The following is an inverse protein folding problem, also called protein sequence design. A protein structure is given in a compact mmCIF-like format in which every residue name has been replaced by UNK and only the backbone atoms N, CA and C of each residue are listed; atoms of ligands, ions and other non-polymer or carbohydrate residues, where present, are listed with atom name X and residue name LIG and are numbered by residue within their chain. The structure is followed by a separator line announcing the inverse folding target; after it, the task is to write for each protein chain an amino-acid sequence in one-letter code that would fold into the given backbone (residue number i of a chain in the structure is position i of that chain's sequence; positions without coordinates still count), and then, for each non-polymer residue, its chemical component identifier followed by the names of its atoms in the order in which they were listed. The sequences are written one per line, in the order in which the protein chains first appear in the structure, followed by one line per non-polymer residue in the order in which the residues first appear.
data_IF_732266651049
#
_entry.id   IF_732266651049
#
_cell.length_a   1.000
_cell.length_b   1.000
_cell.length_c   1.000
_cell.angle_alpha   90.00
_cell.angle_beta   90.00
_cell.angle_gamma   90.00
#
_symmetry.space_group_name_H-M   'P 1'
#
loop_
_entity.id
_entity.type
_entity.pdbx_description
1 polymer ?
#
# COMPACT_ATOMS: atom_id res chain seq x y z
N UNK A 1 -35.99 26.53 -8.88
CA UNK A 1 -35.05 26.48 -9.88
C UNK A 1 -35.05 24.95 -9.82
N UNK A 2 -35.10 24.15 -11.14
CA UNK A 2 -34.97 22.98 -10.49
C UNK A 2 -33.99 22.33 -10.92
N UNK A 3 -32.73 22.02 -10.28
CA UNK A 3 -31.85 20.59 -10.61
C UNK A 3 -32.46 19.40 -11.55
N UNK A 4 -32.00 19.73 -12.67
CA UNK A 4 -32.15 18.86 -13.91
C UNK A 4 -31.04 17.84 -13.18
N UNK A 5 -31.34 16.69 -12.91
CA UNK A 5 -30.35 15.01 -12.17
C UNK A 5 -30.00 14.76 -14.28
N UNK A 6 -28.43 15.14 -13.86
CA UNK A 6 -27.90 14.42 -15.03
C UNK A 6 -27.94 12.95 -15.40
N UNK A 7 -28.04 12.45 -16.01
CA UNK A 7 -28.05 11.52 -16.72
C UNK A 7 -26.49 10.66 -16.62
N UNK A 8 -26.33 9.61 -16.18
CA UNK A 8 -25.06 8.79 -16.18
C UNK A 8 -24.26 8.53 -17.31
N UNK A 9 -24.74 8.68 -18.50
CA UNK A 9 -23.68 9.19 -19.84
C UNK A 9 -23.32 10.82 -19.66
N UNK A 10 -24.08 11.63 -19.40
CA UNK A 10 -23.70 12.85 -19.59
C UNK A 10 -22.90 13.15 -17.89
N UNK A 11 -22.81 12.66 -16.85
CA UNK A 11 -21.90 12.53 -15.77
C UNK A 11 -20.29 12.12 -16.15
N UNK A 12 -20.30 11.34 -17.15
CA UNK A 12 -19.07 10.40 -17.97
C UNK A 12 -18.73 11.33 -18.64
N UNK A 13 -19.41 12.25 -19.22
CA UNK A 13 -18.43 13.26 -20.32
C UNK A 13 -18.03 14.67 -19.47
N UNK A 14 -18.91 14.71 -18.69
CA UNK A 14 -18.09 15.74 -17.63
C UNK A 14 -17.37 15.65 -17.28
N UNK A 15 -16.98 14.44 -16.42
CA UNK A 15 -16.02 13.80 -15.92
C UNK A 15 -14.41 13.99 -16.68
N UNK A 16 -14.31 13.19 -17.92
CA UNK A 16 -13.78 13.23 -18.93
C UNK A 16 -13.02 14.94 -19.64
N UNK A 17 -13.90 15.67 -19.94
CA UNK A 17 -13.58 16.85 -20.18
C UNK A 17 -12.47 17.93 -18.75
N UNK A 18 -13.61 17.33 -17.85
CA UNK A 18 -12.72 17.65 -16.44
C UNK A 18 -11.23 17.59 -16.40
N UNK A 19 -11.19 16.05 -16.55
CA UNK A 19 -9.61 15.48 -16.70
C UNK A 19 -9.19 15.91 -18.07
N UNK A 20 -9.57 16.31 -18.93
CA UNK A 20 -8.99 16.66 -19.97
C UNK A 20 -8.21 18.27 -19.68
N UNK A 21 -9.04 19.17 -19.03
CA UNK A 21 -8.66 20.64 -18.75
C UNK A 21 -7.72 20.25 -17.30
N UNK A 22 -7.59 18.99 -16.23
CA UNK A 22 -6.65 19.03 -15.53
C UNK A 22 -5.27 18.82 -16.42
N UNK A 23 -5.11 18.00 -17.40
CA UNK A 23 -4.20 17.34 -18.31
C UNK A 23 -3.66 18.21 -18.80
N UNK A 24 -4.20 19.65 -19.33
CA UNK A 24 -4.11 20.68 -19.94
C UNK A 24 -3.48 21.56 -19.04
N UNK A 25 -4.09 21.90 -17.95
CA UNK A 25 -3.41 23.03 -16.77
C UNK A 25 -2.06 22.13 -16.85
N UNK A 26 -1.76 21.00 -16.27
CA UNK A 26 -0.46 20.25 -15.81
C UNK A 26 0.75 20.49 -17.07
N UNK A 27 0.54 20.11 -18.13
CA UNK A 27 1.27 20.38 -19.30
C UNK A 27 1.47 22.17 -19.38
N UNK A 28 0.73 22.72 -19.16
CA UNK A 28 1.11 24.14 -18.98
C UNK A 28 2.00 24.69 -17.92
N UNK A 29 1.61 23.91 -16.98
CA UNK A 29 2.92 24.12 -15.64
C UNK A 29 4.22 23.39 -16.26
N UNK A 30 4.01 22.37 -16.64
CA UNK A 30 5.21 21.83 -16.77
C UNK A 30 6.76 22.14 -17.88
N UNK A 31 5.67 23.48 -18.89
CA UNK A 31 6.15 24.15 -19.96
C UNK A 31 6.92 25.37 -19.22
N UNK A 32 6.56 25.61 -18.17
CA UNK A 32 6.65 27.24 -17.63
C UNK A 32 7.90 26.64 -16.65
N UNK A 33 7.84 25.80 -15.87
CA UNK A 33 8.84 25.26 -15.34
C UNK A 33 9.97 24.91 -16.18
N UNK A 34 9.85 24.52 -17.66
CA UNK A 34 10.95 24.04 -18.51
C UNK A 34 11.85 25.52 -18.94
N UNK A 35 10.96 26.47 -18.99
CA UNK A 35 10.92 27.59 -19.74
C UNK A 35 12.56 28.48 -18.21
N UNK A 36 11.87 28.05 -17.16
CA UNK A 36 12.48 28.44 -16.37
C UNK A 36 13.83 28.06 -15.56
N UNK A 37 14.19 26.55 -15.89
CA UNK A 37 15.25 25.71 -16.19
C UNK A 37 16.35 26.34 -17.52
N UNK A 38 15.83 26.88 -18.42
CA UNK A 38 16.50 27.05 -19.79
C UNK A 38 16.91 28.61 -19.29
N UNK A 39 15.83 29.69 -19.12
CA UNK A 39 16.71 31.12 -18.59
C UNK A 39 17.65 31.14 -17.45
N UNK A 40 17.68 30.30 -16.52
CA UNK A 40 18.56 29.82 -15.66
C UNK A 40 20.19 29.21 -15.78
N UNK A 41 19.92 28.82 -17.31
CA UNK A 41 21.22 28.11 -17.78
C UNK A 41 21.99 29.05 -19.07
N UNK A 42 21.66 30.34 -19.65
CA UNK A 42 21.91 31.13 -20.12
C UNK A 42 22.69 32.81 -20.03
N UNK A 43 22.39 32.90 -18.20
CA UNK A 43 24.07 33.87 -18.04
C UNK A 43 25.04 33.64 -17.98
N UNK A 44 25.65 34.16 -18.01
CA UNK A 44 27.58 34.20 -18.30
C UNK A 44 27.85 33.63 -16.78
N UNK A 45 29.14 32.84 -17.32
CA UNK A 45 30.35 33.03 -16.50
C UNK A 45 31.03 32.90 -15.41
N UNK A 46 30.01 32.73 -14.35
CA UNK A 46 30.41 32.90 -12.77
C UNK A 46 30.20 31.39 -12.36
N UNK A 47 31.18 30.75 -11.49
CA UNK A 47 31.51 29.31 -10.95
C UNK A 47 30.55 29.65 -9.58
N UNK A 48 28.88 28.99 -10.36
CA UNK A 48 28.09 28.94 -9.63
C UNK A 48 28.29 27.83 -8.34
N UNK A 49 27.69 28.13 -6.83
CA UNK A 49 28.53 27.67 -5.56
C UNK A 49 27.61 25.79 -5.63
N UNK A 50 27.82 25.22 -4.88
CA UNK A 50 27.96 23.69 -4.87
C UNK A 50 26.39 23.28 -4.39
N UNK A 51 25.50 24.42 -4.16
CA UNK A 51 24.26 24.46 -3.20
C UNK A 51 23.58 25.04 -4.24
N UNK A 52 23.85 25.17 -5.10
CA UNK A 52 22.69 25.45 -6.46
C UNK A 52 22.44 24.94 -7.55
N UNK A 53 23.75 24.12 -7.79
CA UNK A 53 24.17 22.62 -8.47
C UNK A 53 22.99 21.67 -8.25
N UNK A 54 23.38 21.39 -6.91
CA UNK A 54 22.16 20.35 -6.37
C UNK A 54 20.88 20.55 -6.47
N UNK A 55 20.80 22.02 -6.23
CA UNK A 55 19.23 22.17 -6.50
C UNK A 55 18.19 22.25 -8.04
N UNK A 56 19.14 22.75 -8.73
CA UNK A 56 19.31 22.36 -10.08
C UNK A 56 18.95 20.95 -10.62
N UNK A 57 20.10 20.20 -10.48
CA UNK A 57 20.04 18.93 -10.87
C UNK A 57 19.01 17.97 -9.93
N UNK A 58 18.36 18.19 -8.45
CA UNK A 58 17.28 17.97 -7.95
C UNK A 58 15.91 18.01 -8.80
N UNK A 59 15.73 19.62 -9.33
CA UNK A 59 14.47 20.28 -10.46
C UNK A 59 14.72 19.27 -11.72
N UNK A 60 16.04 19.14 -12.48
CA UNK A 60 15.95 18.34 -13.58
C UNK A 60 15.48 17.09 -13.09
N UNK A 61 16.27 16.50 -12.60
CA UNK A 61 15.64 14.61 -11.79
C UNK A 61 14.07 14.41 -11.35
N UNK A 62 13.28 15.27 -11.06
CA UNK A 62 11.95 15.82 -10.70
C UNK A 62 10.95 15.54 -12.13
N UNK A 63 11.38 16.40 -12.99
CA UNK A 63 10.91 16.67 -14.69
C UNK A 63 11.20 15.27 -15.47
N UNK A 64 12.32 14.79 -15.23
CA UNK A 64 12.40 13.51 -15.72
C UNK A 64 11.32 12.55 -15.18
N UNK A 65 11.68 12.46 -14.27
CA UNK A 65 10.32 11.49 -13.17
C UNK A 65 8.96 11.70 -13.89
N UNK A 66 8.60 13.04 -13.98
CA UNK A 66 7.49 13.34 -14.63
C UNK A 66 6.64 13.22 -15.72
N UNK A 67 7.93 12.92 -16.58
CA UNK A 67 8.07 12.91 -18.23
C UNK A 67 7.47 11.27 -17.94
N UNK A 68 8.25 10.80 -17.30
CA UNK A 68 8.43 9.04 -17.44
C UNK A 68 6.57 8.45 -16.54
N UNK A 69 5.48 9.73 -16.47
CA UNK A 69 4.45 9.22 -16.13
C UNK A 69 3.31 9.70 -16.74
N UNK A 70 3.69 10.50 -17.95
CA UNK A 70 2.52 10.97 -18.55
C UNK A 70 2.82 10.39 -19.85
N UNK A 71 3.94 9.43 -20.47
CA UNK A 71 3.96 8.57 -21.71
C UNK A 71 3.01 7.19 -21.31
N UNK A 72 1.98 7.17 -21.04
CA UNK A 72 0.83 6.40 -21.91
C UNK A 72 -0.02 6.19 -22.80
N UNK A 73 0.29 5.58 -23.82
CA UNK A 73 -0.21 5.87 -25.36
C UNK A 73 -1.89 6.21 -25.27
N UNK A 74 -2.26 7.29 -25.54
CA UNK A 74 -3.68 7.46 -26.26
C UNK A 74 -4.10 7.12 -27.55
N UNK A 75 -4.88 6.31 -27.53
CA UNK A 75 -5.66 5.88 -28.70
C UNK A 75 -6.07 6.14 -30.25
N UNK A 76 -5.80 5.30 -31.34
CA UNK A 76 -6.72 5.90 -32.44
C UNK A 76 -7.28 4.77 -32.75
N UNK A 77 -8.85 4.92 -32.77
CA UNK A 77 -9.91 4.04 -33.00
C UNK A 77 -10.49 5.20 -34.23
N UNK A 78 -10.33 4.70 -35.45
CA UNK A 78 -10.72 6.19 -35.94
C UNK A 78 -12.08 5.24 -37.15
N UNK A 79 -13.15 5.59 -37.47
CA UNK A 79 -14.54 5.05 -37.43
C UNK A 79 -14.47 4.83 -39.14
N UNK A 80 -15.26 3.54 -39.52
CA UNK A 80 -15.34 2.95 -40.69
C UNK A 80 -16.19 3.84 -41.07
N UNK A 81 -16.55 4.54 -42.42
CA UNK A 81 -17.67 4.94 -43.23
C UNK A 81 -17.24 4.13 -44.38
N UNK A 82 -18.20 3.36 -45.42
CA UNK A 82 -18.47 3.18 -46.50
C UNK A 82 -18.07 3.65 -47.46
N UNK A 83 -16.90 3.36 -48.80
CA UNK A 83 -17.16 3.60 -49.74
C UNK A 83 -16.52 2.60 -50.95
N UNK A 84 -17.13 1.79 -51.84
CA UNK A 84 -15.97 0.44 -52.61
C UNK A 84 -15.05 1.56 -53.28
N UNK A 85 -14.07 1.17 -53.49
CA UNK A 85 -13.06 0.77 -54.80
C UNK A 85 -11.65 -0.30 -54.72
N UNK A 86 -11.56 -0.91 -55.84
CA UNK A 86 -10.58 -1.70 -55.71
C UNK A 86 -9.32 -1.08 -56.06
N UNK A 87 -7.95 -1.46 -55.81
CA UNK A 87 -7.27 -1.34 -56.79
C UNK A 87 -5.42 -1.75 -55.78
N UNK A 88 -4.89 -2.71 -56.11
CA UNK A 88 -3.05 -3.46 -55.93
C UNK A 88 -2.60 -3.04 -55.15
N UNK A 89 -1.73 -3.48 -55.28
CA UNK A 89 -0.33 -4.05 -54.01
C UNK A 89 0.84 -3.68 -54.23
N UNK A 90 1.37 -3.12 -52.72
CA UNK A 90 2.97 -3.41 -52.35
C UNK A 90 3.37 -2.97 -51.10
N UNK A 91 4.56 -3.57 -51.03
CA UNK A 91 5.61 -3.01 -49.87
C UNK A 91 5.83 -3.16 -48.35
N UNK A 92 6.08 -4.40 -47.94
CA UNK A 92 6.90 -4.79 -47.11
C UNK A 92 7.43 -3.85 -45.98
N UNK A 93 7.19 -3.89 -44.56
CA UNK A 93 7.24 -3.77 -43.46
C UNK A 93 7.70 -4.97 -42.36
N UNK A 94 8.67 -5.59 -42.20
CA UNK A 94 9.19 -6.34 -41.48
C UNK A 94 8.45 -6.78 -39.96
N UNK A 95 7.31 -7.53 -39.79
CA UNK A 95 6.77 -8.26 -38.81
C UNK A 95 8.25 -8.44 -37.76
N UNK A 96 7.78 -7.84 -36.32
CA UNK A 96 8.15 -8.21 -35.32
C UNK A 96 7.85 -9.97 -35.08
N UNK A 97 9.12 -10.56 -34.10
CA UNK A 97 9.13 -11.88 -33.85
C UNK A 97 7.74 -12.79 -33.19
N UNK A 98 7.24 -11.47 -31.92
CA UNK A 98 5.86 -11.86 -31.28
C UNK A 98 4.80 -11.96 -32.44
N UNK A 99 4.64 -10.87 -33.83
CA UNK A 99 3.34 -11.27 -34.73
C UNK A 99 3.89 -12.20 -35.77
N UNK A 100 5.21 -12.40 -36.27
CA UNK A 100 5.06 -13.67 -36.81
C UNK A 100 4.78 -14.84 -36.29
N UNK A 101 4.81 -15.35 -34.55
CA UNK A 101 4.62 -16.32 -34.04
C UNK A 101 2.37 -16.66 -34.15
N UNK A 102 2.18 -14.99 -33.65
CA UNK A 102 0.73 -15.14 -33.69
C UNK A 102 -0.44 -15.76 -35.32
N UNK A 103 0.80 -15.07 -36.57
CA UNK A 103 0.15 -15.05 -37.74
C UNK A 103 0.53 -16.56 -37.85
N UNK A 104 1.73 -17.41 -37.58
CA UNK A 104 2.06 -18.93 -37.20
C UNK A 104 0.85 -19.86 -37.12
N UNK A 105 0.23 -19.53 -35.67
CA UNK A 105 -0.88 -19.81 -35.07
C UNK A 105 -1.73 -19.94 -34.98
N UNK A 106 -1.98 -18.36 -36.25
CA UNK A 106 -4.03 -18.72 -37.28
C UNK A 106 -3.76 -19.38 -38.19
N UNK A 107 -2.31 -19.06 -38.91
CA UNK A 107 -2.68 -20.22 -39.91
C UNK A 107 -2.44 -21.71 -40.00
N UNK A 108 -2.03 -21.77 -38.33
CA UNK A 108 -2.16 -23.72 -38.36
C UNK A 108 -3.71 -24.17 -37.90
N UNK A 109 -4.33 -23.15 -37.03
CA UNK A 109 -5.91 -22.94 -36.91
C UNK A 109 -6.44 -23.22 -38.39
N UNK A 110 -6.17 -22.24 -39.57
CA UNK A 110 -6.90 -22.54 -40.40
C UNK A 110 -6.68 -23.72 -41.30
N UNK A 111 -5.32 -24.67 -41.62
CA UNK A 111 -5.10 -25.47 -41.90
C UNK A 111 -5.82 -26.85 -41.86
N UNK A 112 -6.06 -26.81 -40.04
CA UNK A 112 -6.82 -28.35 -39.74
C UNK A 112 -8.00 -28.21 -39.93
N UNK A 113 -8.78 -27.46 -40.88
CA UNK A 113 -10.15 -27.89 -41.29
C UNK A 113 -11.40 -28.12 -40.50
N UNK A 114 -11.85 -27.17 -39.38
CA UNK A 114 -13.11 -27.42 -38.54
C UNK A 114 -13.94 -26.60 -39.11
N UNK A 115 -15.42 -26.93 -39.61
CA UNK A 115 -16.27 -25.90 -40.20
C UNK A 115 -17.19 -25.33 -38.76
N UNK A 116 -17.21 -24.11 -38.63
CA UNK A 116 -18.28 -23.28 -37.95
C UNK A 116 -19.75 -23.71 -38.12
N UNK A 117 -20.35 -24.42 -37.24
CA UNK A 117 -21.98 -24.44 -36.69
C UNK A 117 -21.89 -23.82 -35.77
N UNK A 118 -23.24 -22.96 -36.15
CA UNK A 118 -23.94 -22.14 -35.27
C UNK A 118 -24.11 -22.18 -33.75
N UNK A 119 -24.32 -21.11 -32.71
CA UNK A 119 -24.47 -21.48 -31.19
C UNK A 119 -26.13 -22.27 -30.95
N UNK A 120 -26.13 -23.21 -30.13
CA UNK A 120 -27.05 -23.79 -29.59
C UNK A 120 -27.96 -22.53 -28.43
N UNK A 121 -29.23 -22.86 -28.67
CA UNK A 121 -30.28 -22.19 -28.21
C UNK A 121 -30.24 -22.54 -26.50
N UNK A 122 -30.03 -21.28 -25.80
CA UNK A 122 -30.58 -20.87 -24.25
C UNK A 122 -31.42 -21.69 -23.98
N UNK A 123 -31.61 -23.11 -23.21
CA UNK A 123 -33.02 -23.77 -22.46
C UNK A 123 -32.95 -22.66 -21.59
N UNK A 124 -34.14 -22.14 -21.53
CA UNK A 124 -35.28 -21.46 -20.39
C UNK A 124 -35.23 -22.39 -19.11
N UNK A 125 -34.71 -21.35 -17.75
CA UNK A 125 -35.14 -21.47 -16.56
C UNK A 125 -35.43 -21.12 -16.24
N UNK A 126 -36.93 -21.29 -16.21
CA UNK A 126 -38.56 -20.75 -15.42
C UNK A 126 -38.02 -20.12 -14.20
N UNK A 127 -38.57 -18.69 -13.97
CA UNK A 127 -39.14 -17.58 -13.07
C UNK A 127 -39.62 -18.56 -12.17
N UNK A 128 -39.03 -19.05 -10.78
CA UNK A 128 -40.14 -18.80 -9.54
C UNK A 128 -38.65 -18.80 -8.16
N UNK A 129 -39.19 -17.85 -7.06
CA UNK A 129 -38.78 -17.86 -5.70
C UNK A 129 -37.43 -16.93 -5.52
N UNK A 130 -37.71 -16.14 -5.18
CA UNK A 130 -37.12 -15.01 -4.52
C UNK A 130 -35.87 -15.04 -2.97
N UNK A 131 -35.13 -15.83 -2.81
CA UNK A 131 -34.88 -16.41 -1.62
C UNK A 131 -33.25 -15.37 -1.48
N UNK A 132 -32.93 -14.65 -0.50
CA UNK A 132 -31.78 -13.57 -0.66
C UNK A 132 -30.39 -14.09 -0.20
N UNK A 133 -29.72 -14.62 -1.44
CA UNK A 133 -28.55 -14.55 -1.14
C UNK A 133 -27.79 -13.34 -0.92
N UNK A 134 -27.18 -13.14 0.12
CA UNK A 134 -26.52 -11.38 0.24
C UNK A 134 -25.45 -11.61 -0.57
N UNK A 135 -25.51 -10.53 -1.27
CA UNK A 135 -23.95 -10.04 -2.45
C UNK A 135 -23.16 -10.74 -1.52
N UNK A 136 -22.32 -11.60 -1.92
CA UNK A 136 -21.00 -11.58 -1.72
C UNK A 136 -19.96 -10.50 -1.43
N UNK A 137 -20.03 -9.50 -0.45
CA UNK A 137 -19.15 -8.72 -0.37
C UNK A 137 -17.53 -9.53 -0.03
N UNK A 138 -16.72 -9.04 -1.16
CA UNK A 138 -15.60 -9.77 -0.91
C UNK A 138 -15.05 -9.87 0.63
N UNK A 139 -15.28 -11.46 0.81
CA UNK A 139 -14.86 -12.37 2.03
C UNK A 139 -13.64 -11.37 2.66
N UNK A 140 -13.92 -10.18 4.06
CA UNK A 140 -12.64 -10.08 4.57
C UNK A 140 -11.83 -11.19 5.00
N UNK A 141 -10.51 -11.30 4.72
CA UNK A 141 -9.94 -12.24 4.72
C UNK A 141 -9.98 -12.00 6.61
N UNK A 142 -10.23 -12.75 7.30
CA UNK A 142 -10.27 -12.27 8.82
C UNK A 142 -9.17 -13.79 9.79
N UNK A 143 -8.17 -13.36 8.65
CA UNK A 143 -6.90 -14.15 9.02
C UNK A 143 -5.54 -13.71 8.87
N UNK A 144 -4.89 -13.72 10.15
CA UNK A 144 -3.43 -12.92 10.38
C UNK A 144 -2.77 -13.97 10.32
N UNK A 145 -1.27 -13.89 10.60
CA UNK A 145 -0.10 -14.09 10.33
C UNK A 145 0.49 -13.72 12.02
N UNK A 146 1.23 -14.58 12.65
CA UNK A 146 1.92 -14.40 13.71
C UNK A 146 3.13 -14.80 13.81
N UNK A 147 4.26 -13.96 13.13
CA UNK A 147 5.62 -14.49 13.28
C UNK A 147 6.68 -13.90 14.45
N UNK A 148 7.60 -14.82 14.60
CA UNK A 148 8.69 -14.34 15.49
C UNK A 148 7.99 -14.56 16.69
N UNK A 149 7.12 -15.67 17.17
CA UNK A 149 6.75 -16.72 18.26
C UNK A 149 8.49 -17.56 18.67
N UNK A 150 8.16 -17.39 20.08
CA UNK A 150 9.47 -18.20 20.81
C UNK A 150 9.01 -19.76 20.39
N UNK A 151 10.17 -20.16 20.45
CA UNK A 151 9.93 -21.52 19.67
C UNK A 151 9.57 -22.76 21.17
N UNK A 152 9.36 -22.20 22.20
CA UNK A 152 9.08 -22.66 23.34
C UNK A 152 7.29 -22.30 23.57
N UNK A 153 6.61 -21.22 22.96
CA UNK A 153 5.18 -20.43 22.72
C UNK A 153 4.46 -21.72 22.96
N UNK A 154 3.36 -22.32 23.31
CA UNK A 154 2.50 -23.42 23.52
C UNK A 154 1.17 -22.68 23.08
N UNK A 155 0.20 -23.10 22.91
CA UNK A 155 -1.15 -22.57 22.26
C UNK A 155 -2.13 -22.50 23.44
N UNK A 156 -1.44 -22.77 24.20
CA UNK A 156 -2.38 -21.90 25.73
C UNK A 156 -1.63 -20.46 26.05
N UNK A 157 -0.71 -20.09 25.90
CA UNK A 157 0.27 -18.91 25.83
C UNK A 157 -0.13 -18.12 24.82
N UNK A 158 -0.60 -18.70 23.32
CA UNK A 158 -0.71 -17.54 22.11
C UNK A 158 -2.34 -17.37 22.20
N UNK A 159 -3.15 -18.16 22.97
CA UNK A 159 -4.59 -18.12 23.40
C UNK A 159 -4.70 -17.11 24.67
N UNK A 160 -3.99 -17.15 25.59
CA UNK A 160 -3.81 -16.03 26.81
C UNK A 160 -3.48 -14.65 26.32
N UNK A 161 -2.41 -14.64 25.15
CA UNK A 161 -1.94 -13.18 24.87
C UNK A 161 -3.10 -12.90 24.11
N UNK A 162 -3.79 -13.78 22.94
CA UNK A 162 -5.24 -13.13 22.11
C UNK A 162 -6.48 -13.14 22.54
N UNK A 163 -6.22 -13.24 23.87
CA UNK A 163 -7.80 -13.25 24.50
C UNK A 163 -8.89 -12.24 24.50
N UNK A 164 -8.17 -10.66 24.12
CA UNK A 164 -9.12 -9.44 23.87
C UNK A 164 -9.38 -9.83 22.51
N UNK A 165 -8.69 -10.90 21.86
CA UNK A 165 -9.39 -10.62 20.40
C UNK A 165 -10.81 -11.93 20.36
N UNK A 166 -11.03 -12.36 21.43
CA UNK A 166 -12.32 -13.45 21.48
C UNK A 166 -11.69 -14.71 21.42
N UNK A 167 -12.65 -15.38 20.65
CA UNK A 167 -12.73 -16.83 20.24
C UNK A 167 -12.08 -16.96 18.83
N UNK A 168 -10.50 -17.48 18.53
CA UNK A 168 -9.77 -17.92 17.93
C UNK A 168 -9.37 -19.26 17.40
N UNK A 169 -9.38 -19.43 16.02
CA UNK A 169 -8.65 -20.47 15.50
C UNK A 169 -7.31 -20.43 15.37
N UNK A 170 -6.19 -21.19 16.15
CA UNK A 170 -4.86 -21.23 16.01
C UNK A 170 -4.42 -22.22 15.20
N UNK A 171 -3.45 -22.21 14.03
CA UNK A 171 -2.75 -23.09 12.91
C UNK A 171 -1.46 -22.43 13.36
N UNK A 172 -0.66 -23.48 14.22
CA UNK A 172 0.87 -23.34 14.60
C UNK A 172 1.45 -24.30 13.10
N UNK A 173 2.80 -23.40 12.96
CA UNK A 173 3.53 -24.03 11.71
C UNK A 173 4.49 -24.99 12.55
N UNK A 174 4.22 -25.87 12.19
CA UNK A 174 5.77 -27.02 12.72
C UNK A 174 6.44 -27.11 11.01
N UNK A 175 7.82 -27.99 11.34
CA UNK A 175 8.59 -28.48 10.31
C UNK A 175 7.62 -29.40 9.91
N UNK A 176 7.76 -29.84 8.73
CA UNK A 176 7.65 -31.37 8.55
C UNK A 176 8.31 -32.50 8.62
N UNK A 177 9.61 -32.18 8.95
CA UNK A 177 11.20 -33.12 8.86
C UNK A 177 11.20 -33.40 10.71
N UNK A 178 11.19 -32.05 11.13
CA UNK A 178 11.61 -32.53 13.02
C UNK A 178 10.81 -32.07 13.40
N UNK A 179 9.27 -32.25 13.36
CA UNK A 179 7.82 -31.94 13.92
C UNK A 179 8.16 -30.12 15.16
N UNK A 180 9.51 -29.87 15.10
CA UNK A 180 9.40 -28.48 15.67
C UNK A 180 8.80 -27.74 15.41
N UNK A 181 8.03 -26.39 16.23
CA UNK A 181 7.51 -25.63 16.09
C UNK A 181 8.44 -24.75 15.37
N UNK A 182 7.89 -23.83 14.04
CA UNK A 182 8.84 -22.90 13.75
C UNK A 182 8.64 -21.29 14.33
N UNK A 183 8.36 -21.43 14.69
CA UNK A 183 7.69 -19.88 15.47
C UNK A 183 7.05 -18.88 14.87
N UNK A 184 5.98 -19.47 13.89
CA UNK A 184 5.12 -19.40 12.97
C UNK A 184 4.01 -19.39 13.56
N UNK A 185 2.79 -19.14 13.11
CA UNK A 185 1.63 -18.82 13.38
C UNK A 185 0.03 -18.46 12.49
N UNK A 186 -1.38 -19.35 12.52
CA UNK A 186 -2.18 -18.44 11.75
C UNK A 186 -3.35 -18.35 13.19
N UNK A 187 -3.34 -16.98 12.45
CA UNK A 187 -4.50 -16.91 13.13
C UNK A 187 -5.93 -16.37 12.56
N UNK A 188 -6.94 -17.50 12.78
CA UNK A 188 -8.42 -17.01 12.40
C UNK A 188 -9.36 -16.54 13.13
N UNK A 189 -10.14 -15.21 12.78
CA UNK A 189 -10.78 -15.03 13.90
C UNK A 189 -12.29 -14.76 13.46
N UNK A 190 -13.36 -14.58 13.99
CA UNK A 190 -14.55 -14.45 13.56
C UNK A 190 -15.21 -13.26 13.36
N UNK A 191 -14.59 -12.01 14.02
CA UNK A 191 -15.10 -10.79 13.98
C UNK A 191 -13.94 -10.01 13.29
N UNK A 192 -14.81 -8.44 12.52
CA UNK A 192 -13.89 -7.37 12.23
C UNK A 192 -13.19 -7.01 13.58
N UNK A 193 -13.72 -6.94 14.44
CA UNK A 193 -13.87 -6.21 15.81
C UNK A 193 -12.41 -7.34 16.64
N UNK A 194 -12.44 -8.37 16.28
CA UNK A 194 -10.89 -9.32 17.04
C UNK A 194 -10.12 -8.96 15.70
N UNK A 195 -10.36 -9.13 14.76
CA UNK A 195 -9.19 -8.64 13.53
C UNK A 195 -8.43 -7.40 13.86
N UNK A 196 -9.23 -5.89 14.21
CA UNK A 196 -8.76 -4.96 14.89
C UNK A 196 -7.73 -5.33 16.60
N UNK A 197 -8.11 -6.06 16.93
CA UNK A 197 -7.84 -6.27 18.37
C UNK A 197 -6.57 -6.68 18.57
N UNK A 198 -6.78 -7.95 17.55
CA UNK A 198 -5.39 -8.98 17.13
C UNK A 198 -4.12 -7.77 16.97
N UNK A 199 -4.06 -7.33 15.68
CA UNK A 199 -3.69 -6.07 15.06
C UNK A 199 -2.84 -5.22 15.97
N UNK A 200 -3.80 -4.84 16.79
CA UNK A 200 -3.00 -3.70 18.08
C UNK A 200 -2.11 -4.60 19.21
N UNK A 201 -2.26 -6.64 18.60
CA UNK A 201 -1.36 -6.76 19.62
C UNK A 201 0.46 -6.84 18.98
N UNK A 202 0.37 -6.26 18.14
CA UNK A 202 1.89 -6.39 16.95
C UNK A 202 2.77 -5.59 17.81
N UNK A 203 3.95 -5.73 17.55
CA UNK A 203 5.07 -5.89 18.34
C UNK A 203 5.15 -6.28 20.41
N UNK A 204 3.85 -6.11 20.76
CA UNK A 204 3.71 -6.88 22.01
C UNK A 204 4.93 -8.00 22.21
N UNK A 205 5.41 -8.27 23.58
CA UNK A 205 6.08 -9.05 24.51
C UNK A 205 5.61 -10.68 24.46
N UNK A 206 6.09 -11.47 24.28
CA UNK A 206 5.83 -12.86 24.38
C UNK A 206 7.07 -13.46 25.00
N UNK A 207 7.41 -13.98 26.52
CA UNK A 207 8.50 -14.59 26.86
C UNK A 207 9.55 -13.69 26.53
N UNK A 208 9.69 -12.37 26.56
CA UNK A 208 10.66 -11.84 26.22
C UNK A 208 11.33 -11.58 25.04
N UNK A 209 9.91 -11.96 23.75
CA UNK A 209 10.62 -11.73 22.09
C UNK A 209 9.50 -10.86 21.98
N UNK A 210 9.39 -10.17 20.85
CA UNK A 210 8.28 -9.32 20.47
C UNK A 210 7.52 -10.15 19.41
N UNK A 211 6.82 -10.42 19.16
CA UNK A 211 5.91 -10.69 18.46
C UNK A 211 5.42 -10.16 17.03
N UNK A 212 5.02 -10.12 15.63
CA UNK A 212 5.29 -9.54 14.80
C UNK A 212 3.84 -10.00 14.12
N UNK A 213 2.60 -9.42 14.29
CA UNK A 213 0.90 -9.60 13.57
C UNK A 213 1.00 -8.74 12.28
N UNK A 214 0.37 -9.73 11.11
CA UNK A 214 0.53 -9.11 10.05
C UNK A 214 -0.56 -9.29 9.30
N UNK A 215 -1.80 -9.25 8.47
CA UNK A 215 -2.50 -9.29 8.05
C UNK A 215 -2.08 -10.14 6.55
N UNK A 216 -2.66 -11.58 6.70
CA UNK A 216 -2.40 -12.05 5.39
C UNK A 216 -3.08 -12.03 3.97
N UNK A 217 -2.09 -12.10 2.84
CA UNK A 217 -3.09 -12.55 1.83
C UNK A 217 -3.31 -13.60 1.35
N UNK A 218 -4.56 -14.28 1.22
CA UNK A 218 -5.00 -15.34 0.36
C UNK A 218 -4.54 -15.53 -0.72
N UNK A 219 -3.97 -16.52 -1.24
CA UNK A 219 -3.84 -17.25 -3.11
C UNK A 219 -2.39 -16.80 -3.25
N UNK A 220 -1.73 -17.46 -4.32
CA UNK A 220 -0.52 -17.53 -4.53
C UNK A 220 0.38 -18.00 -3.34
N UNK A 221 1.05 -19.01 -4.31
CA UNK A 221 2.18 -19.66 -3.64
C UNK A 221 3.37 -18.90 -3.18
N UNK A 222 4.28 -19.42 -2.32
CA UNK A 222 5.14 -18.55 -1.50
C UNK A 222 6.09 -17.78 -2.74
N UNK A 223 6.30 -18.01 -3.44
CA UNK A 223 7.25 -17.64 -4.86
C UNK A 223 6.23 -16.66 -5.91
N UNK A 224 5.28 -16.41 -5.54
CA UNK A 224 3.70 -15.38 -6.22
C UNK A 224 5.01 -14.18 -6.17
N UNK A 225 4.89 -13.07 -7.09
CA UNK A 225 5.10 -11.72 -6.47
C UNK A 225 3.75 -10.74 -6.53
N UNK A 226 2.94 -11.03 -6.88
CA UNK A 226 1.40 -10.62 -6.55
C UNK A 226 1.45 -10.45 -5.05
N UNK A 227 1.73 -11.72 -4.68
CA UNK A 227 1.30 -11.82 -3.29
C UNK A 227 2.32 -11.37 -2.47
N UNK A 228 3.60 -11.23 -2.92
CA UNK A 228 4.66 -10.56 -1.75
C UNK A 228 4.23 -8.90 -1.97
N UNK A 229 3.65 -8.04 -3.29
CA UNK A 229 3.42 -7.18 -3.61
C UNK A 229 2.43 -6.68 -2.57
N UNK A 230 1.28 -7.26 -2.85
CA UNK A 230 0.12 -7.40 -1.76
C UNK A 230 0.66 -7.51 -0.12
N UNK A 231 1.43 -8.17 0.27
CA UNK A 231 1.75 -8.19 1.54
C UNK A 231 2.45 -7.24 1.97
N UNK A 232 3.54 -6.65 0.94
CA UNK A 232 4.52 -5.37 1.33
C UNK A 232 3.39 -3.71 1.66
N UNK A 233 2.07 -4.03 -0.05
CA UNK A 233 1.24 -3.18 0.49
C UNK A 233 0.35 -3.16 2.23
N UNK A 234 0.22 -3.98 2.44
CA UNK A 234 -0.64 -4.61 3.75
C UNK A 234 0.54 -3.74 4.79
N UNK A 235 1.75 -4.55 5.23
CA UNK A 235 2.78 -4.13 5.91
C UNK A 235 2.63 -2.31 5.85
N UNK A 236 2.89 -1.70 4.77
CA UNK A 236 3.01 -0.14 4.61
C UNK A 236 1.33 0.46 5.34
N UNK A 237 0.72 -0.21 4.86
CA UNK A 237 -1.14 0.13 5.45
C UNK A 237 -0.52 0.18 7.15
N UNK A 238 -0.45 -0.88 7.52
CA UNK A 238 -0.54 -1.66 8.77
C UNK A 238 1.02 -0.26 9.57
N UNK A 239 2.05 -0.36 9.32
CA UNK A 239 2.67 1.08 9.14
C UNK A 239 2.18 1.90 9.83
N UNK A 240 1.96 2.43 8.57
CA UNK A 240 0.80 4.37 8.85
C UNK A 240 0.02 4.45 9.33
N UNK A 241 -1.03 3.41 9.83
CA UNK A 241 -1.81 3.05 11.18
C UNK A 241 -1.19 3.18 12.61
N UNK A 242 -0.03 2.69 12.47
CA UNK A 242 0.83 2.69 13.61
C UNK A 242 1.68 3.68 13.91
N UNK A 243 1.90 4.74 12.78
CA UNK A 243 2.95 5.65 12.83
C UNK A 243 1.61 7.07 13.49
N UNK A 244 0.31 6.98 12.52
CA UNK A 244 -0.73 8.29 13.17
C UNK A 244 -1.47 7.68 14.59
N UNK A 245 -1.56 6.35 14.69
CA UNK A 245 -1.98 6.37 16.47
C UNK A 245 -0.26 6.91 17.14
N UNK A 246 0.48 6.71 16.82
CA UNK A 246 1.73 7.06 18.02
C UNK A 246 1.85 8.59 17.72
N UNK A 247 1.53 9.67 16.74
CA UNK A 247 1.71 10.23 16.92
C UNK A 247 0.36 11.34 17.25
N UNK A 248 -1.27 10.23 16.99
CA UNK A 248 -1.88 10.91 18.41
C UNK A 248 -1.42 10.84 19.86
N UNK A 249 -1.12 9.60 19.92
CA UNK A 249 -0.51 9.41 21.74
C UNK A 249 0.08 11.02 21.49
N UNK A 250 0.83 10.85 21.38
CA UNK A 250 2.07 12.41 21.52
C UNK A 250 1.18 13.63 21.55
N UNK A 251 0.52 13.27 20.73
CA UNK A 251 -0.52 14.93 20.53
C UNK A 251 -1.65 15.20 21.88
N UNK A 252 -1.74 14.03 22.62
CA UNK A 252 -2.66 13.92 23.60
C UNK A 252 -2.01 14.34 24.41
N UNK A 253 -0.58 13.95 25.02
CA UNK A 253 0.56 14.39 25.67
C UNK A 253 0.95 15.71 25.92
N UNK A 254 1.13 16.12 24.76
CA UNK A 254 1.06 17.82 24.10
C UNK A 254 0.04 18.33 24.26
N UNK A 255 -0.97 18.15 24.45
CA UNK A 255 -2.25 18.77 25.00
C UNK A 255 -2.68 18.77 26.36
N UNK A 256 -2.11 18.03 27.08
CA UNK A 256 -2.25 17.60 28.55
C UNK A 256 -1.78 18.33 29.12
N UNK A 257 -2.50 19.47 29.87
CA UNK A 257 -1.59 20.31 30.58
C UNK A 257 -1.44 20.06 31.82
N UNK A 258 -0.99 18.70 31.95
CA UNK A 258 -0.22 18.06 33.14
C UNK A 258 1.03 17.69 32.38
N UNK A 259 1.32 17.69 31.03
CA UNK A 259 2.88 16.56 30.46
C UNK A 259 3.88 17.79 30.17
N UNK A 260 4.86 18.12 30.28
CA UNK A 260 5.74 18.74 30.04
C UNK A 260 6.12 18.45 28.86
N UNK A 261 5.93 18.03 28.10
CA UNK A 261 6.37 17.51 26.66
C UNK A 261 5.82 18.66 25.52
N UNK A 262 6.42 19.22 25.08
CA UNK A 262 6.25 20.02 23.44
C UNK A 262 6.44 19.79 22.80
N UNK A 263 5.73 20.32 21.20
CA UNK A 263 5.95 19.30 19.69
C UNK A 263 7.56 19.72 19.99
N UNK A 264 7.87 20.97 19.98
CA UNK A 264 9.51 21.02 19.71
C UNK A 264 10.50 19.77 20.57
N UNK A 265 9.42 19.22 21.47
CA UNK A 265 10.53 18.05 22.03
C UNK A 265 10.67 16.93 21.18
N UNK A 266 9.67 16.99 20.14
CA UNK A 266 9.63 15.78 19.11
C UNK A 266 10.37 15.36 18.04
N UNK A 267 11.08 14.73 17.63
CA UNK A 267 11.19 14.62 15.83
C UNK A 267 10.59 13.41 15.18
N UNK A 268 10.27 13.83 13.92
CA UNK A 268 10.56 12.28 13.13
C UNK A 268 10.87 11.36 13.62
N UNK A 269 12.30 11.15 13.71
CA UNK A 269 12.99 9.73 14.26
C UNK A 269 12.50 9.43 15.47
N UNK A 270 11.67 10.19 16.73
CA UNK A 270 11.23 9.86 17.48
C UNK A 270 9.78 9.22 17.62
N UNK A 271 9.39 9.98 16.34
CA UNK A 271 7.55 9.17 15.97
C UNK A 271 8.16 7.61 15.79
N UNK A 272 9.15 7.33 14.41
CA UNK A 272 9.77 6.60 13.85
C UNK A 272 10.02 5.49 14.97
N UNK A 273 10.36 5.74 16.30
CA UNK A 273 10.98 4.60 16.75
C UNK A 273 9.98 4.32 18.09
N UNK A 274 9.06 5.42 18.51
CA UNK A 274 8.06 4.78 18.97
C UNK A 274 6.63 4.15 18.24
N UNK A 275 6.74 4.61 17.24
CA UNK A 275 5.90 3.57 15.97
C UNK A 275 6.77 1.55 16.23
N UNK A 276 7.60 1.86 16.77
CA UNK A 276 8.34 0.09 16.88
C UNK A 276 7.77 -0.52 18.12
N UNK A 277 7.07 0.61 18.90
CA UNK A 277 6.52 -0.31 19.99
C UNK A 277 5.40 -0.42 20.42
N UNK A 278 4.75 -1.39 20.73
CA UNK A 278 3.48 -1.35 21.05
C UNK A 278 2.84 -0.26 21.70
N UNK A 279 1.38 -0.15 21.74
CA UNK A 279 0.52 1.34 22.15
C UNK A 279 1.19 1.62 24.06
N UNK A 280 1.29 0.12 24.59
CA UNK A 280 1.01 0.47 25.83
C UNK A 280 2.79 0.84 26.34
N UNK A 281 3.37 0.45 25.84
CA UNK A 281 5.48 0.48 26.08
C UNK A 281 5.64 2.19 25.60
N UNK A 282 4.86 2.30 24.05
CA UNK A 282 5.35 3.88 23.43
C UNK A 282 4.54 4.85 24.96
N UNK A 283 3.41 4.60 25.60
CA UNK A 283 2.95 5.38 26.83
C UNK A 283 3.69 5.27 27.91
N UNK A 284 3.96 3.90 28.24
CA UNK A 284 4.73 4.01 29.47
C UNK A 284 6.19 4.89 29.51
N UNK A 285 6.50 5.35 27.90
CA UNK A 285 8.22 6.08 27.66
C UNK A 285 7.49 7.27 27.96
N UNK A 286 6.60 8.00 27.46
CA UNK A 286 6.05 9.28 27.15
C UNK A 286 5.78 9.56 28.81
N UNK A 287 4.88 8.87 29.66
CA UNK A 287 4.97 8.82 30.87
C UNK A 287 6.75 9.40 31.92
N UNK A 288 7.32 8.17 31.31
CA UNK A 288 8.86 7.99 31.95
C UNK A 288 9.26 9.71 31.67
N UNK A 289 9.27 10.21 30.10
CA UNK A 289 10.02 11.20 30.47
C UNK A 289 9.02 12.48 30.94
N UNK A 290 7.84 12.89 30.99
CA UNK A 290 7.22 13.42 31.65
C UNK A 290 7.82 13.48 32.80
N UNK A 291 7.80 12.56 33.58
CA UNK A 291 8.50 12.43 34.66
C UNK A 291 9.82 12.64 35.24
N UNK A 292 10.68 12.38 34.48
CA UNK A 292 12.19 12.90 34.65
C UNK A 292 12.42 13.90 33.99
N UNK A 293 11.90 14.37 32.94
CA UNK A 293 11.77 16.34 33.01
C UNK A 293 11.89 17.36 33.68
N UNK A 294 13.06 17.84 33.89
CA UNK A 294 13.37 18.54 34.60
C UNK A 294 14.10 20.23 33.93
N UNK A 295 13.90 21.47 34.31
CA UNK A 295 14.68 22.42 33.82
C UNK A 295 16.03 22.51 33.63
N UNK A 296 16.81 21.62 34.04
CA UNK A 296 18.39 21.54 34.04
C UNK A 296 18.21 20.48 32.78
N UNK A 297 17.69 19.98 32.10
CA UNK A 297 18.01 19.24 30.62
C UNK A 297 17.97 20.13 29.52
N UNK A 298 19.40 19.93 29.44
CA UNK A 298 19.61 21.46 28.44
C UNK A 298 18.77 20.98 26.43
N UNK A 299 19.13 19.55 26.52
CA UNK A 299 19.23 18.52 25.15
C UNK A 299 17.63 18.01 25.41
N UNK A 300 16.94 18.44 25.51
CA UNK A 300 15.34 17.62 25.56
C UNK A 300 15.47 16.50 24.57
N UNK A 301 15.69 16.73 22.87
CA UNK A 301 15.00 15.30 21.89
C UNK A 301 16.61 14.41 22.44
N UNK A 302 17.16 14.88 22.85
CA UNK A 302 18.48 13.82 23.30
C UNK A 302 18.30 13.15 24.53
N UNK A 303 17.62 14.16 25.16
CA UNK A 303 17.50 13.22 26.47
C UNK A 303 16.31 11.93 26.25
N UNK A 304 14.92 12.52 25.54
CA UNK A 304 13.70 11.43 25.25
C UNK A 304 13.87 10.47 24.41
N UNK A 305 15.45 10.76 23.44
CA UNK A 305 15.74 9.63 22.97
C UNK A 305 16.54 8.72 23.38
N UNK A 306 17.43 9.15 24.50
CA UNK A 306 18.26 7.88 25.40
C UNK A 306 16.74 7.24 26.38
N UNK A 307 15.88 7.74 26.64
CA UNK A 307 14.46 7.35 27.25
C UNK A 307 14.21 5.87 26.11
N UNK A 308 13.97 6.70 24.93
CA UNK A 308 13.18 5.58 23.98
C UNK A 308 14.44 4.45 23.76
N UNK A 309 16.03 4.62 23.97
CA UNK A 309 16.88 3.82 23.06
C UNK A 309 17.09 2.66 24.42
N UNK A 310 16.66 3.05 25.36
CA UNK A 310 16.66 2.23 26.61
C UNK A 310 15.57 1.34 26.46
N UNK A 311 14.07 1.67 27.07
CA UNK A 311 13.01 1.14 26.45
C UNK A 311 13.19 0.01 25.48
N UNK A 312 13.82 0.49 24.43
CA UNK A 312 14.27 -1.03 23.39
C UNK A 312 15.01 -2.30 23.60
N UNK A 313 16.03 -1.83 24.41
CA UNK A 313 16.45 -2.76 25.45
C UNK A 313 16.00 -3.87 26.48
N UNK A 314 15.30 -2.82 27.54
CA UNK A 314 14.39 -3.29 28.30
C UNK A 314 13.18 -3.41 28.28
N UNK A 315 12.40 -2.71 27.55
CA UNK A 315 10.75 -2.63 27.61
C UNK A 315 10.35 -2.17 28.61
N UNK A 316 11.61 -1.39 29.25
CA UNK A 316 10.98 -0.57 30.52
C UNK A 316 10.63 -1.15 31.53
N UNK A 317 10.77 -2.45 31.82
CA UNK A 317 11.77 -3.22 32.71
C UNK A 317 13.07 -2.62 33.50
N UNK A 318 12.85 -1.79 34.50
CA UNK A 318 14.02 -1.51 35.75
C UNK A 318 14.83 -3.10 36.10
#
# INVERSE_FOLDING_TARGET
MEESKLNAKQRRKLLRQQQQQENEVKTEELNEVKSEVVSATVEDGEQVNAKERRRLARLAKQVTVKEEFVAEPTETVAEVEEKDDAIEANDDQKLNAQQRRLLKRKSKRKDDGVEEMKPLQKKQKQENGEEDKPFARKSIHLTLFVGQLPYRATEGMIRKHFAESGEIKLRMLTDKKTKKFKGTAFIEVKDSKALGAALSRHHTLLQGRRINVELTASGGGNKSENRRNKIDLLRKKQSNVQIEKTKALIQKHIDSPECKLTQDDVDDRMIDFLSWFDYETAKKSLDEYNRCVNDKVMNRKAFFMGILKRFRQTDGVE
#
